data_IF_737201288750
#
_entry.id   IF_737201288750
#
_cell.length_a   1.000
_cell.length_b   1.000
_cell.length_c   1.000
_cell.angle_alpha   90.00
_cell.angle_beta   90.00
_cell.angle_gamma   90.00
#
_symmetry.space_group_name_H-M   'P 1'
#
loop_
_entity.id
_entity.type
_entity.pdbx_description
1 polymer ?
#
# COMPACT_ATOMS: atom_id res chain seq x y z
N UNK A 1 -40.60 -50.52 -0.31
CA UNK A 1 -39.42 -49.42 -0.66
C UNK A 1 -39.93 -48.49 0.02
N UNK A 2 -39.06 -48.06 0.92
CA UNK A 2 -38.76 -46.78 1.86
C UNK A 2 -37.31 -46.38 1.38
N UNK A 3 -37.33 -45.34 0.87
CA UNK A 3 -36.34 -44.64 0.43
C UNK A 3 -35.89 -43.27 1.83
N UNK A 4 -34.66 -43.80 2.54
CA UNK A 4 -34.73 -42.38 3.32
C UNK A 4 -33.79 -41.52 2.75
N UNK A 5 -34.15 -40.34 2.34
CA UNK A 5 -33.64 -39.16 2.15
C UNK A 5 -32.58 -38.73 3.74
N UNK A 6 -31.25 -39.02 3.63
CA UNK A 6 -30.39 -38.63 4.31
C UNK A 6 -29.96 -36.72 3.90
N UNK A 7 -30.47 -36.32 4.10
CA UNK A 7 -29.93 -34.63 4.25
C UNK A 7 -28.44 -34.42 4.78
N UNK A 8 -27.52 -34.46 3.98
CA UNK A 8 -26.27 -34.14 4.35
C UNK A 8 -26.58 -32.59 4.67
N UNK A 9 -26.15 -32.55 5.98
CA UNK A 9 -25.73 -30.82 6.19
C UNK A 9 -24.37 -30.79 5.94
N UNK A 10 -23.95 -30.22 5.20
CA UNK A 10 -22.71 -29.98 4.61
C UNK A 10 -22.05 -28.88 5.94
N UNK A 11 -21.41 -28.97 7.09
CA UNK A 11 -21.02 -28.12 8.02
C UNK A 11 -20.07 -27.11 7.25
N UNK A 12 -21.06 -25.85 7.17
CA UNK A 12 -20.21 -24.76 7.15
C UNK A 12 -19.05 -24.12 7.59
N UNK A 13 -18.27 -24.16 7.29
CA UNK A 13 -16.80 -24.30 7.11
C UNK A 13 -16.50 -23.00 8.19
N UNK A 14 -16.58 -22.91 9.57
CA UNK A 14 -15.91 -21.96 10.59
C UNK A 14 -14.93 -21.63 10.15
N UNK A 15 -14.32 -20.60 9.42
CA UNK A 15 -13.21 -20.24 9.31
C UNK A 15 -12.96 -19.33 10.28
N UNK A 16 -12.38 -19.77 11.49
CA UNK A 16 -11.45 -18.96 12.60
C UNK A 16 -11.29 -17.63 12.35
N UNK A 17 -12.20 -16.58 13.16
CA UNK A 17 -11.54 -15.22 12.66
C UNK A 17 -9.69 -14.87 12.88
N UNK A 18 -9.23 -14.86 11.88
CA UNK A 18 -7.61 -14.34 12.34
C UNK A 18 -7.72 -13.17 13.00
N UNK A 19 -6.17 -12.69 14.06
CA UNK A 19 -6.26 -12.06 14.94
C UNK A 19 -6.23 -10.20 14.38
N UNK A 20 -5.88 -10.56 13.86
CA UNK A 20 -5.71 -9.38 12.35
C UNK A 20 -7.10 -8.88 11.90
N UNK A 21 -8.07 -10.06 11.99
CA UNK A 21 -9.57 -9.76 11.56
C UNK A 21 -10.27 -8.68 12.54
N UNK A 22 -9.66 -8.62 14.07
CA UNK A 22 -10.65 -8.04 15.09
C UNK A 22 -10.94 -5.88 15.09
N UNK A 23 -11.63 -5.87 15.53
CA UNK A 23 -11.59 -4.22 15.17
C UNK A 23 -10.70 -3.16 15.77
N UNK A 24 -9.77 -4.15 16.75
CA UNK A 24 -8.88 -3.23 17.73
C UNK A 24 -7.58 -3.23 17.05
N UNK A 25 -7.49 -4.43 16.10
CA UNK A 25 -6.11 -4.75 16.11
C UNK A 25 -6.06 -3.61 14.47
N UNK A 26 -7.49 -3.64 13.82
CA UNK A 26 -7.72 -2.69 11.94
C UNK A 26 -7.34 -1.87 12.76
N UNK A 27 -7.73 -0.80 13.53
CA UNK A 27 -7.99 0.50 14.19
C UNK A 27 -6.52 0.99 14.20
N UNK A 28 -5.76 -0.38 15.35
CA UNK A 28 -4.13 -0.02 15.74
C UNK A 28 -3.34 -0.20 14.41
N UNK A 29 -3.43 -0.84 13.37
CA UNK A 29 -2.99 -1.21 12.27
C UNK A 29 -2.95 0.34 11.38
N UNK A 30 -4.05 0.33 11.44
CA UNK A 30 -4.46 1.77 10.18
C UNK A 30 -3.60 3.07 11.46
N UNK A 31 -3.87 3.35 12.32
CA UNK A 31 -3.04 4.19 12.85
C UNK A 31 -1.46 4.37 12.85
N UNK A 32 -1.20 2.93 12.79
CA UNK A 32 0.43 2.99 13.21
C UNK A 32 0.79 3.10 11.55
N UNK A 33 0.20 2.92 10.49
CA UNK A 33 0.61 2.56 9.09
C UNK A 33 -0.16 4.25 8.72
N UNK A 34 -0.99 5.01 8.56
CA UNK A 34 -1.35 6.06 7.70
C UNK A 34 -0.96 7.52 8.17
N UNK A 35 -0.99 7.22 9.95
CA UNK A 35 -1.13 8.48 10.60
C UNK A 35 0.36 8.69 11.63
N UNK A 36 1.07 7.63 11.33
CA UNK A 36 2.93 8.02 11.83
C UNK A 36 3.49 8.02 9.80
N UNK A 37 4.96 8.13 10.75
CA UNK A 37 6.08 8.44 9.09
C UNK A 37 7.49 7.36 9.73
N UNK A 38 8.13 7.00 8.59
CA UNK A 38 9.08 6.10 8.54
C UNK A 38 10.17 6.88 9.41
N UNK A 39 10.51 8.34 8.56
CA UNK A 39 11.41 8.84 9.05
C UNK A 39 10.64 10.28 9.36
N UNK A 40 10.79 10.78 10.56
CA UNK A 40 10.33 11.90 10.74
C UNK A 40 9.96 12.97 12.03
N UNK A 41 9.41 13.69 12.15
CA UNK A 41 8.63 13.68 13.72
C UNK A 41 7.18 13.59 13.23
N UNK A 42 6.45 13.27 14.75
CA UNK A 42 5.13 12.71 14.55
C UNK A 42 4.37 13.54 14.99
N UNK A 43 4.65 14.45 14.91
CA UNK A 43 3.91 15.58 15.57
C UNK A 43 3.07 16.77 14.34
N UNK A 44 1.40 16.47 14.77
CA UNK A 44 0.81 17.27 13.84
C UNK A 44 0.51 16.30 12.88
N UNK A 45 0.59 15.17 12.92
CA UNK A 45 0.12 14.36 11.59
C UNK A 45 -1.06 14.30 11.41
N UNK A 46 -1.33 14.52 9.97
CA UNK A 46 -2.74 14.38 9.38
C UNK A 46 -3.02 13.66 8.09
N UNK A 47 -4.10 12.85 8.22
CA UNK A 47 -4.28 11.94 7.32
C UNK A 47 -4.23 12.04 5.79
N UNK A 48 -3.41 11.44 4.76
CA UNK A 48 -3.04 12.02 3.62
C UNK A 48 -4.06 10.89 2.69
N UNK A 49 -4.08 11.56 1.57
CA UNK A 49 -4.56 10.46 0.43
C UNK A 49 -4.99 11.27 -0.89
N UNK A 50 -4.96 10.32 -1.81
CA UNK A 50 -5.19 11.25 -3.07
C UNK A 50 -6.29 11.60 -3.60
N UNK A 51 -7.03 12.83 -3.77
CA UNK A 51 -8.51 13.36 -4.14
C UNK A 51 -8.90 13.11 -5.55
N UNK A 52 -8.07 12.99 -6.48
CA UNK A 52 -7.91 12.98 -7.73
C UNK A 52 -7.10 12.28 -8.78
N UNK A 53 -7.21 11.52 -9.54
CA UNK A 53 -6.61 10.18 -10.45
C UNK A 53 -4.87 10.43 -9.96
N UNK A 54 -4.65 9.21 -9.82
CA UNK A 54 -3.00 9.02 -9.81
C UNK A 54 -2.44 9.04 -11.31
N UNK A 55 -1.49 10.03 -11.70
CA UNK A 55 -1.21 9.66 -13.13
C UNK A 55 0.52 9.53 -13.07
N UNK A 56 0.57 8.08 -13.02
CA UNK A 56 2.01 7.26 -12.92
C UNK A 56 2.73 7.82 -14.23
N UNK A 57 3.83 8.42 -14.01
CA UNK A 57 4.51 8.27 -14.93
C UNK A 57 6.14 7.06 -14.87
N UNK A 58 6.59 6.20 -15.76
CA UNK A 58 7.87 5.99 -15.15
C UNK A 58 8.70 6.01 -16.08
N UNK A 59 9.95 6.32 -15.34
CA UNK A 59 11.32 6.76 -15.75
C UNK A 59 12.10 5.37 -15.64
N UNK A 60 12.37 4.59 -16.63
CA UNK A 60 13.06 3.23 -17.03
C UNK A 60 14.32 3.72 -17.22
N UNK A 61 15.42 3.82 -16.52
CA UNK A 61 16.81 3.87 -16.65
C UNK A 61 17.88 2.76 -16.60
N UNK A 62 17.45 1.59 -16.34
CA UNK A 62 18.38 0.53 -15.94
C UNK A 62 17.82 -0.66 -15.80
N UNK A 63 18.00 -1.77 -16.20
CA UNK A 63 17.53 -3.40 -16.22
C UNK A 63 16.60 -3.79 -17.28
N UNK A 64 15.66 -4.69 -17.60
CA UNK A 64 14.45 -4.95 -18.03
C UNK A 64 13.32 -4.40 -18.16
N UNK A 65 13.49 -3.34 -18.90
CA UNK A 65 12.62 -1.89 -19.26
C UNK A 65 10.90 -2.60 -19.51
N UNK A 66 10.87 -3.90 -20.00
CA UNK A 66 9.46 -4.20 -20.37
C UNK A 66 9.07 -4.72 -19.41
N UNK A 67 9.79 -5.83 -18.70
CA UNK A 67 9.73 -6.74 -17.67
C UNK A 67 8.98 -5.45 -16.44
N UNK A 68 10.00 -4.50 -15.91
CA UNK A 68 9.48 -3.62 -15.09
C UNK A 68 8.30 -2.65 -15.73
N UNK A 69 8.22 -2.18 -17.04
CA UNK A 69 6.46 -1.78 -17.06
C UNK A 69 5.46 -2.33 -16.61
N UNK A 70 5.86 -3.87 -17.11
CA UNK A 70 4.41 -4.75 -16.68
C UNK A 70 4.10 -4.85 -15.18
N UNK A 71 5.58 -5.13 -14.37
CA UNK A 71 5.32 -5.19 -12.75
C UNK A 71 4.82 -4.04 -12.43
N UNK A 72 5.30 -2.99 -13.03
CA UNK A 72 4.24 -1.56 -12.60
C UNK A 72 3.05 -1.55 -12.69
N UNK A 73 2.73 -2.00 -13.89
CA UNK A 73 1.48 -1.84 -14.63
C UNK A 73 0.25 -2.46 -13.75
N UNK A 74 0.56 -4.16 -13.87
CA UNK A 74 0.23 -4.77 -12.65
C UNK A 74 0.09 -4.10 -11.46
N UNK A 75 0.59 -4.13 -10.16
CA UNK A 75 0.68 -3.70 -9.38
C UNK A 75 -0.03 -2.26 -9.26
N UNK A 76 -0.25 -1.07 -9.97
CA UNK A 76 -1.19 -0.54 -10.13
C UNK A 76 -2.77 -0.44 -10.37
N UNK A 77 -2.51 -1.29 -11.34
CA UNK A 77 -4.26 -1.96 -11.60
C UNK A 77 -4.61 -2.32 -10.19
N UNK A 78 -3.96 -3.21 -9.29
CA UNK A 78 -4.12 -3.81 -8.42
C UNK A 78 -4.48 -3.14 -7.18
N UNK A 79 -3.89 -2.08 -7.00
CA UNK A 79 -4.21 -0.89 -5.99
C UNK A 79 -5.71 -0.17 -6.33
N UNK A 80 -5.72 -0.11 -7.91
CA UNK A 80 -6.71 0.79 -8.29
C UNK A 80 -7.84 -0.25 -8.18
N UNK A 81 -7.90 -1.28 -8.43
CA UNK A 81 -8.87 -2.59 -8.42
C UNK A 81 -9.41 -2.61 -6.67
N UNK A 82 -8.47 -3.15 -5.62
CA UNK A 82 -8.64 -2.15 -4.47
C UNK A 82 -9.17 -1.00 -3.48
N UNK A 83 -8.76 -0.48 -4.18
CA UNK A 83 -9.03 1.34 -3.46
C UNK A 83 -10.21 1.73 -4.29
N UNK A 84 -10.61 1.32 -5.56
CA UNK A 84 -11.61 1.85 -6.49
C UNK A 84 -10.73 3.65 -7.26
N UNK A 85 -9.73 3.66 -6.40
CA UNK A 85 -9.00 4.85 -6.76
C UNK A 85 -8.10 5.01 -8.08
N UNK A 86 -8.50 5.62 -9.20
CA UNK A 86 -7.97 5.77 -10.66
C UNK A 86 -6.43 5.61 -10.82
N UNK A 87 -5.79 4.81 -11.27
CA UNK A 87 -4.38 4.99 -11.57
C UNK A 87 -4.15 4.71 -12.84
N UNK A 88 -3.25 5.78 -13.36
CA UNK A 88 -3.04 5.55 -14.93
C UNK A 88 -1.55 5.73 -15.39
N UNK A 89 -1.05 4.91 -16.64
CA UNK A 89 0.05 5.16 -16.50
C UNK A 89 0.24 6.12 -17.80
N UNK A 90 1.03 7.47 -17.61
CA UNK A 90 1.26 8.79 -18.70
C UNK A 90 2.47 8.90 -18.84
N UNK A 91 2.83 9.97 -20.24
CA UNK A 91 4.03 10.10 -19.98
C UNK A 91 4.06 11.89 -20.20
N UNK A 92 2.90 11.95 -20.13
CA UNK A 92 3.08 13.65 -19.74
C UNK A 92 2.34 14.36 -18.58
N UNK A 93 2.60 14.96 -17.71
CA UNK A 93 1.52 15.74 -17.04
C UNK A 93 1.90 14.86 -16.05
N UNK A 94 2.79 14.17 -15.02
CA UNK A 94 2.19 13.19 -14.17
C UNK A 94 2.07 14.14 -12.71
N UNK A 95 1.24 12.98 -11.70
CA UNK A 95 1.67 13.77 -10.54
C UNK A 95 2.30 12.58 -9.57
N UNK A 96 2.52 11.01 -9.87
CA UNK A 96 3.57 10.16 -9.46
C UNK A 96 4.20 9.98 -10.54
N UNK A 97 5.82 10.09 -10.13
CA UNK A 97 6.93 9.89 -11.06
C UNK A 97 7.36 8.61 -9.96
N UNK A 98 7.85 7.36 -10.40
CA UNK A 98 8.33 6.09 -10.40
C UNK A 98 9.43 6.05 -11.09
N UNK A 99 11.13 6.05 -10.49
CA UNK A 99 12.09 6.03 -11.24
C UNK A 99 12.60 5.19 -11.10
N UNK A 100 12.94 4.13 -11.66
CA UNK A 100 13.98 2.60 -11.93
C UNK A 100 15.38 3.33 -12.58
N UNK A 101 16.58 3.03 -11.74
CA UNK A 101 17.96 3.59 -12.01
C UNK A 101 18.72 2.80 -11.22
N UNK A 102 20.07 2.98 -11.18
CA UNK A 102 21.16 2.45 -10.63
C UNK A 102 21.07 3.08 -8.75
N UNK A 103 21.62 2.02 -8.22
CA UNK A 103 21.68 2.80 -6.59
C UNK A 103 22.86 4.17 -6.84
N UNK A 104 23.53 4.19 -7.62
CA UNK A 104 24.78 4.95 -7.46
C UNK A 104 23.86 6.76 -7.82
N UNK A 105 22.70 6.41 -8.90
CA UNK A 105 21.85 8.11 -9.13
C UNK A 105 20.79 7.98 -8.16
N UNK A 106 20.21 7.51 -7.68
CA UNK A 106 19.28 7.16 -5.92
C UNK A 106 19.29 8.39 -5.21
N UNK A 107 20.21 8.68 -5.04
CA UNK A 107 20.80 10.40 -4.31
C UNK A 107 20.13 11.23 -5.14
N UNK A 108 21.13 11.51 -6.32
CA UNK A 108 21.17 12.28 -7.25
C UNK A 108 19.30 12.96 -8.06
N UNK A 109 18.84 11.73 -7.82
CA UNK A 109 17.07 11.39 -8.34
C UNK A 109 16.78 12.19 -6.84
N UNK A 110 16.70 12.09 -5.96
CA UNK A 110 16.01 12.46 -4.82
C UNK A 110 16.41 14.24 -4.32
N UNK A 111 17.72 14.10 -4.72
CA UNK A 111 17.54 15.59 -4.45
C UNK A 111 17.12 16.71 -5.86
N UNK A 112 17.01 16.08 -7.02
CA UNK A 112 15.57 16.46 -7.95
C UNK A 112 14.18 16.34 -7.81
N UNK A 113 14.03 15.40 -7.08
CA UNK A 113 12.29 15.37 -7.36
C UNK A 113 11.60 15.40 -6.12
N UNK A 114 12.44 15.37 -4.81
CA UNK A 114 11.90 15.48 -3.62
C UNK A 114 12.74 16.40 -2.49
N UNK A 115 11.67 16.75 -1.33
CA UNK A 115 12.29 17.91 -0.64
C UNK A 115 13.43 17.14 0.15
N UNK A 116 14.70 18.17 0.18
CA UNK A 116 15.63 17.94 0.63
C UNK A 116 15.49 18.02 2.27
N UNK A 117 15.13 16.86 3.29
CA UNK A 117 14.87 17.10 4.52
C UNK A 117 16.10 15.94 5.20
N UNK A 118 15.69 15.62 6.56
CA UNK A 118 16.50 14.78 7.46
C UNK A 118 16.00 13.74 7.11
N UNK A 119 14.63 13.11 6.94
CA UNK A 119 13.70 12.44 6.45
C UNK A 119 14.57 11.24 5.03
N UNK A 120 14.47 12.50 3.92
CA UNK A 120 15.14 11.76 2.70
C UNK A 120 16.46 11.07 3.47
N UNK A 121 17.51 12.07 4.00
CA UNK A 121 18.95 11.49 4.16
C UNK A 121 18.94 10.28 4.62
N UNK A 122 18.17 10.03 5.47
CA UNK A 122 18.28 8.92 6.26
C UNK A 122 17.49 7.66 5.68
N UNK A 123 16.55 7.92 4.91
CA UNK A 123 16.00 6.90 3.88
C UNK A 123 16.98 6.37 2.87
N UNK A 124 17.71 7.66 2.42
CA UNK A 124 18.68 7.42 1.39
C UNK A 124 19.89 6.45 1.72
N UNK A 125 20.05 5.99 3.58
CA UNK A 125 21.37 5.48 3.37
C UNK A 125 20.81 4.29 4.50
N UNK A 126 19.59 4.37 4.81
CA UNK A 126 19.35 2.52 5.35
C UNK A 126 18.35 2.15 4.41
N UNK A 127 17.05 2.69 3.83
CA UNK A 127 16.32 1.93 2.66
C UNK A 127 16.88 0.67 1.39
N UNK A 128 16.00 0.28 1.01
CA UNK A 128 16.50 -0.19 -0.18
C UNK A 128 15.87 -0.20 -1.80
N UNK A 129 14.70 0.65 -1.26
CA UNK A 129 14.13 1.57 -2.23
C UNK A 129 14.00 3.00 -1.41
N UNK A 130 12.60 4.01 -1.90
CA UNK A 130 12.45 5.32 -1.69
C UNK A 130 11.12 5.86 -2.09
N UNK A 131 10.55 6.03 -1.57
CA UNK A 131 9.09 6.79 -1.45
C UNK A 131 9.28 7.99 -0.72
N UNK A 132 8.47 9.50 -1.50
CA UNK A 132 7.63 10.12 -1.00
C UNK A 132 6.56 10.88 -1.42
N UNK A 133 6.03 11.11 -0.71
CA UNK A 133 4.63 12.14 -1.02
C UNK A 133 4.83 13.71 -0.69
N UNK A 134 4.10 14.98 -0.92
CA UNK A 134 3.98 16.14 -0.87
C UNK A 134 2.50 16.19 -1.11
N UNK A 135 2.20 16.60 0.25
CA UNK A 135 0.51 17.55 -0.03
C UNK A 135 0.50 18.59 0.17
N UNK A 136 -1.02 19.07 -0.06
CA UNK A 136 -1.43 20.45 -0.47
C UNK A 136 -1.87 21.30 1.37
N UNK A 137 -2.24 22.75 1.38
CA UNK A 137 -2.58 22.73 2.44
C UNK A 137 -3.76 22.15 3.41
N UNK A 138 -4.69 21.28 2.13
CA UNK A 138 -5.61 20.23 2.83
C UNK A 138 -5.57 18.94 3.09
N UNK A 139 -3.88 18.62 2.97
CA UNK A 139 -3.17 17.46 3.28
C UNK A 139 -3.46 16.24 2.14
N UNK A 140 -4.43 17.07 1.41
CA UNK A 140 -4.37 15.96 0.16
C UNK A 140 -2.81 15.83 -0.42
N UNK A 141 -2.59 14.36 -1.38
CA UNK A 141 -1.42 13.90 -2.03
C UNK A 141 -1.55 14.65 -2.94
N UNK A 142 -0.52 15.61 -3.45
CA UNK A 142 -0.73 16.48 -4.71
C UNK A 142 0.71 15.54 -5.56
N UNK A 143 1.50 15.21 -4.98
CA UNK A 143 2.84 14.61 -5.92
C UNK A 143 3.58 13.80 -5.25
N UNK A 144 4.03 12.83 -6.02
CA UNK A 144 4.85 11.56 -5.46
C UNK A 144 5.81 11.30 -5.75
N UNK A 145 6.84 10.93 -5.52
CA UNK A 145 8.51 10.25 -6.14
C UNK A 145 8.62 8.78 -5.39
N UNK A 146 9.15 8.10 -6.52
CA UNK A 146 9.45 6.60 -5.77
C UNK A 146 10.51 6.26 -6.40
N UNK A 147 11.97 5.84 -5.83
CA UNK A 147 13.09 5.35 -6.62
C UNK A 147 13.74 4.30 -5.66
N UNK A 148 13.39 3.33 -7.11
CA UNK A 148 14.21 1.89 -7.07
C UNK A 148 15.39 1.79 -7.76
N UNK A 149 16.45 1.65 -7.06
CA UNK A 149 17.86 1.28 -7.80
C UNK A 149 17.66 -0.01 -8.02
N UNK A 150 17.78 -0.72 -9.45
CA UNK A 150 17.29 -2.00 -10.00
C UNK A 150 18.49 -3.14 -9.96
N UNK A 151 19.66 -2.56 -9.35
CA UNK A 151 20.56 -3.29 -9.26
C UNK A 151 21.08 -4.04 -7.87
N UNK A 152 21.01 -2.85 -7.09
CA UNK A 152 20.56 -3.23 -5.54
C UNK A 152 19.47 -3.88 -5.14
N UNK A 153 18.14 -3.33 -5.65
CA UNK A 153 17.01 -4.19 -5.00
C UNK A 153 17.17 -5.50 -5.64
N UNK A 154 17.66 -5.63 -6.69
CA UNK A 154 17.99 -7.17 -7.20
C UNK A 154 18.57 -7.94 -6.81
N UNK A 155 19.73 -7.16 -6.19
CA UNK A 155 20.92 -8.17 -5.76
C UNK A 155 20.86 -8.83 -4.32
N UNK A 156 19.57 -7.98 -3.80
CA UNK A 156 18.78 -8.14 -2.27
C UNK A 156 17.77 -9.61 -2.52
N UNK A 157 17.24 -9.44 -3.87
CA UNK A 157 15.92 -10.14 -3.79
C UNK A 157 15.05 -9.42 -3.79
N UNK A 158 14.92 -7.96 -3.43
CA UNK A 158 14.01 -7.06 -2.58
C UNK A 158 13.02 -6.22 -4.10
N UNK A 159 13.26 -6.61 -5.50
CA UNK A 159 12.62 -5.77 -6.00
C UNK A 159 11.32 -5.58 -6.56
N UNK A 160 10.72 -7.27 -6.17
CA UNK A 160 9.36 -7.02 -6.38
C UNK A 160 8.77 -6.19 -4.87
N UNK A 161 9.07 -6.68 -3.85
CA UNK A 161 9.22 -5.98 -2.68
C UNK A 161 9.19 -4.25 -2.81
N UNK A 162 10.07 -3.73 -3.02
CA UNK A 162 9.87 -2.33 -3.55
C UNK A 162 9.10 -1.66 -4.51
N UNK A 163 8.72 -2.71 -5.35
CA UNK A 163 7.07 -1.80 -6.68
C UNK A 163 5.88 -2.00 -5.41
N UNK A 164 5.78 -3.61 -4.77
CA UNK A 164 4.50 -3.58 -4.11
C UNK A 164 4.37 -2.51 -2.73
N UNK A 165 5.56 -2.16 -1.97
CA UNK A 165 5.36 -1.42 -0.68
C UNK A 165 5.48 -0.25 -0.97
N UNK A 166 6.25 0.36 -2.06
CA UNK A 166 6.52 2.04 -2.52
C UNK A 166 4.98 2.34 -3.16
N UNK A 167 4.56 1.55 -3.61
CA UNK A 167 3.30 2.29 -4.77
C UNK A 167 2.16 1.85 -3.63
N UNK A 168 2.61 1.09 -2.38
CA UNK A 168 1.25 1.22 -1.51
C UNK A 168 1.58 2.33 -0.40
N UNK A 169 2.77 2.53 -0.39
CA UNK A 169 3.18 3.39 0.62
C UNK A 169 2.12 5.09 -0.31
N UNK A 170 2.83 5.03 -1.29
CA UNK A 170 2.14 6.41 -1.63
C UNK A 170 0.90 6.45 -2.08
N UNK A 171 -0.02 5.59 -1.63
CA UNK A 171 -1.35 5.62 -1.42
C UNK A 171 -2.18 6.04 -0.47
N UNK A 172 -1.33 6.80 0.66
CA UNK A 172 -1.43 7.04 2.09
C UNK A 172 -1.20 6.29 3.28
N UNK A 173 -0.50 5.20 3.13
CA UNK A 173 0.40 4.72 3.97
C UNK A 173 1.70 4.73 4.44
N UNK A 174 1.97 5.71 4.64
CA UNK A 174 3.63 5.82 4.61
C UNK A 174 4.56 5.07 5.91
N UNK A 175 3.95 4.26 6.62
CA UNK A 175 5.08 3.89 7.91
C UNK A 175 4.89 2.75 7.90
N UNK A 176 6.55 2.03 8.15
CA UNK A 176 6.37 0.87 8.16
C UNK A 176 6.58 0.34 9.71
N UNK A 177 5.96 -0.65 9.96
CA UNK A 177 6.13 -0.92 11.64
C UNK A 177 5.95 -2.29 11.76
N UNK A 178 7.11 -3.46 12.90
CA UNK A 178 7.16 -4.79 13.30
C UNK A 178 5.72 -4.66 13.99
N UNK A 179 4.75 -4.00 14.29
CA UNK A 179 3.55 -4.32 15.04
C UNK A 179 2.50 -4.50 14.37
N UNK A 180 2.64 -4.68 13.10
CA UNK A 180 1.48 -4.72 11.68
C UNK A 180 1.56 -6.11 11.54
N UNK A 181 0.76 -7.17 11.58
CA UNK A 181 1.18 -8.28 11.10
C UNK A 181 0.02 -9.09 10.90
N UNK A 182 -0.18 -9.71 9.51
CA UNK A 182 0.71 -10.02 8.62
C UNK A 182 0.55 -9.11 7.51
N UNK A 183 1.90 -8.14 7.03
CA UNK A 183 1.74 -6.66 6.25
C UNK A 183 2.97 -6.70 5.34
N UNK A 184 3.01 -6.19 4.34
CA UNK A 184 3.80 -5.59 3.69
C UNK A 184 5.13 -4.26 4.26
N UNK A 185 4.17 -3.66 5.23
CA UNK A 185 4.37 -2.33 5.92
C UNK A 185 5.43 -2.78 7.44
N UNK A 186 5.89 -4.32 7.27
CA UNK A 186 6.42 -5.34 8.50
C UNK A 186 7.92 -5.37 7.86
N UNK A 187 8.99 -4.84 8.44
CA UNK A 187 10.33 -5.71 8.30
C UNK A 187 10.23 -6.94 8.14
N UNK A 188 10.17 -7.44 9.52
CA UNK A 188 9.70 -8.58 9.78
C UNK A 188 8.81 -10.04 9.30
N UNK A 189 8.06 -9.43 8.03
CA UNK A 189 6.97 -10.27 7.74
C UNK A 189 7.82 -10.87 6.69
N UNK A 190 7.16 -12.05 6.23
CA UNK A 190 7.91 -13.12 4.80
C UNK A 190 7.18 -12.79 3.86
N UNK A 191 5.82 -11.76 3.95
CA UNK A 191 4.97 -11.60 2.93
C UNK A 191 5.77 -10.25 1.62
N UNK A 192 6.37 -10.73 0.85
CA UNK A 192 6.67 -10.06 -0.48
C UNK A 192 5.07 -9.25 -1.32
N UNK A 193 4.23 -9.56 -1.01
CA UNK A 193 2.82 -9.35 -1.70
C UNK A 193 1.99 -8.41 -0.69
N UNK A 194 0.77 -8.14 -1.21
CA UNK A 194 -0.34 -7.56 0.08
C UNK A 194 -1.02 -8.74 0.54
N UNK A 195 -1.28 -8.57 1.71
CA UNK A 195 -1.97 -9.23 2.79
C UNK A 195 -3.46 -9.09 3.00
N UNK A 196 -4.12 -10.06 3.40
CA UNK A 196 -5.71 -9.47 3.67
C UNK A 196 -5.74 -8.46 4.61
N UNK A 197 -4.90 -8.13 5.36
CA UNK A 197 -4.28 -6.98 6.25
C UNK A 197 -4.17 -6.02 5.27
N UNK A 198 -3.37 -5.53 4.48
CA UNK A 198 -3.21 -4.50 3.48
C UNK A 198 -3.84 -4.40 2.99
N UNK A 199 -5.09 -5.46 2.11
CA UNK A 199 -6.41 -4.91 1.46
C UNK A 199 -7.23 -3.68 2.49
N UNK A 200 -7.39 -4.89 3.65
CA UNK A 200 -8.25 -3.66 4.56
C UNK A 200 -7.89 -2.20 4.95
N UNK A 201 -6.45 -2.30 5.38
CA UNK A 201 -5.78 -0.91 5.28
C UNK A 201 -5.86 0.00 4.04
N UNK A 202 -5.92 -0.59 2.88
CA UNK A 202 -5.94 0.34 1.67
C UNK A 202 -7.69 0.67 1.30
N UNK A 203 -8.55 -0.53 1.86
CA UNK A 203 -10.08 -0.33 1.96
C UNK A 203 -10.14 1.07 2.55
N UNK A 204 -9.65 1.06 3.97
CA UNK A 204 -10.05 2.21 5.04
C UNK A 204 -9.53 3.28 4.19
N UNK A 205 -8.11 2.98 4.05
CA UNK A 205 -7.84 4.56 3.61
C UNK A 205 -8.54 5.64 2.14
N UNK A 206 -9.07 4.85 1.88
CA UNK A 206 -9.97 5.48 0.41
C UNK A 206 -11.48 4.89 0.81
N UNK A 207 -11.92 4.50 1.95
CA UNK A 207 -13.36 5.02 2.40
C UNK A 207 -13.60 6.42 2.53
N UNK A 208 -14.95 6.55 2.52
CA UNK A 208 -16.17 7.95 2.34
C UNK A 208 -15.78 8.47 3.63
N UNK A 209 -15.99 7.96 4.99
CA UNK A 209 -15.91 8.29 5.97
C UNK A 209 -14.41 8.68 6.88
N UNK A 210 -13.38 8.28 5.92
CA UNK A 210 -11.92 9.03 5.86
C UNK A 210 -11.87 10.04 5.21
N UNK A 211 -11.19 11.21 5.58
CA UNK A 211 -11.28 12.39 4.28
C UNK A 211 -9.35 13.18 4.62
N UNK A 212 -8.90 13.48 3.31
CA UNK A 212 -7.39 13.87 4.11
C UNK A 212 -8.05 15.74 4.80
N UNK A 213 -7.06 15.65 5.96
CA UNK A 213 -6.85 16.65 7.37
C UNK A 213 -7.51 16.00 8.06
N UNK A 214 -8.07 14.81 8.09
CA UNK A 214 -8.30 14.49 9.65
C UNK A 214 -6.97 14.56 10.52
N UNK A 215 -7.48 14.85 11.57
CA UNK A 215 -6.61 14.74 12.69
C UNK A 215 -6.67 13.09 13.17
N UNK A 216 -5.30 12.66 13.65
CA UNK A 216 -5.84 11.43 14.39
C UNK A 216 -7.14 10.83 15.64
N UNK A 217 -7.39 11.58 16.07
CA UNK A 217 -8.50 11.96 16.98
C UNK A 217 -9.99 11.69 15.86
N UNK A 218 -10.20 12.38 14.81
CA UNK A 218 -11.23 12.39 13.78
C UNK A 218 -10.77 10.80 13.34
N UNK A 219 -9.84 10.53 12.73
CA UNK A 219 -9.70 9.12 12.14
C UNK A 219 -10.13 7.82 13.33
N UNK A 220 -9.53 8.03 14.27
CA UNK A 220 -10.16 7.18 15.65
C UNK A 220 -11.80 7.21 15.28
N UNK A 221 -12.66 8.21 15.44
CA UNK A 221 -13.87 8.38 15.70
C UNK A 221 -14.76 8.08 14.01
N UNK A 222 -14.03 7.97 13.30
CA UNK A 222 -14.39 7.54 11.31
C UNK A 222 -14.26 6.38 11.07
N UNK A 223 -12.94 5.43 11.83
CA UNK A 223 -12.99 4.12 11.41
C UNK A 223 -13.78 2.98 11.90
N UNK A 224 -14.78 2.93 13.08
CA UNK A 224 -15.34 2.29 13.79
C UNK A 224 -16.41 2.46 12.24
N UNK A 225 -16.49 3.44 11.94
CA UNK A 225 -18.28 3.52 10.43
C UNK A 225 -17.96 2.66 9.28
N UNK A 226 -16.07 3.10 8.70
CA UNK A 226 -15.59 2.39 7.85
C UNK A 226 -15.81 0.71 8.33
N UNK A 227 -14.90 0.47 9.36
CA UNK A 227 -15.19 -0.89 9.38
C UNK A 227 -16.40 -1.83 9.58
N UNK A 228 -17.39 -1.11 10.45
CA UNK A 228 -19.01 -1.65 10.17
C UNK A 228 -19.38 -1.97 8.57
N UNK A 229 -19.17 -0.89 7.70
CA UNK A 229 -19.41 -0.80 6.11
C UNK A 229 -18.76 -2.30 5.69
N UNK A 230 -17.01 -1.77 5.96
CA UNK A 230 -16.12 -3.58 5.20
C UNK A 230 -17.00 -4.61 5.72
N UNK A 231 -17.08 -4.73 6.79
CA UNK A 231 -17.73 -5.78 7.34
C UNK A 231 -18.76 -6.66 6.67
N UNK A 232 -19.96 -5.37 7.10
CA UNK A 232 -21.21 -5.83 5.92
C UNK A 232 -21.09 -6.37 4.43
N UNK A 233 -19.66 -5.83 3.88
CA UNK A 233 -19.93 -6.37 2.50
C UNK A 233 -19.08 -7.49 2.11
N UNK A 234 -18.38 -8.36 3.43
CA UNK A 234 -17.59 -9.30 3.46
C UNK A 234 -16.12 -9.29 3.07
N UNK A 235 -15.75 -7.53 2.87
CA UNK A 235 -14.69 -7.22 2.70
C UNK A 235 -13.34 -7.61 3.81
N UNK A 236 -13.50 -7.57 4.97
CA UNK A 236 -12.82 -8.33 6.05
C UNK A 236 -12.63 -9.90 6.23
N UNK A 237 -14.14 -10.29 6.01
CA UNK A 237 -13.98 -12.06 5.68
C UNK A 237 -13.27 -12.53 4.71
N UNK A 238 -13.47 -11.81 3.89
CA UNK A 238 -12.97 -12.77 2.40
C UNK A 238 -11.41 -12.05 2.27
N UNK A 239 -11.25 -11.11 2.40
CA UNK A 239 -9.78 -10.14 2.22
C UNK A 239 -8.75 -11.27 1.48
N UNK A 240 -8.46 -12.40 2.39
CA UNK A 240 -7.14 -12.97 1.94
C UNK A 240 -7.46 -13.49 0.14
N UNK A 241 -8.89 -13.59 -0.04
CA UNK A 241 -9.07 -14.20 -1.11
C UNK A 241 -9.79 -12.81 -2.17
N UNK A 242 -9.61 -11.46 -1.66
CA UNK A 242 -10.06 -10.32 -2.67
C UNK A 242 -8.85 -9.85 -2.67
N UNK A 243 -7.86 -9.93 -1.93
CA UNK A 243 -6.10 -9.25 -1.98
C UNK A 243 -5.70 -10.32 -3.55
N UNK A 244 -5.98 -11.22 -3.96
CA UNK A 244 -5.51 -12.41 -4.94
C UNK A 244 -5.97 -11.54 -6.31
N UNK A 245 -6.80 -11.07 -6.56
CA UNK A 245 -7.79 -10.69 -8.00
C UNK A 245 -6.81 -10.04 -8.78
N UNK A 246 -6.13 -10.50 -9.55
CA UNK A 246 -5.59 -9.76 -10.26
C UNK A 246 -4.61 -9.03 -9.96
N UNK A 247 -3.84 -9.85 -8.69
CA UNK A 247 -2.65 -9.02 -8.09
C UNK A 247 -1.74 -9.52 -8.57
N UNK A 248 0.02 -8.89 -8.34
CA UNK A 248 1.26 -9.38 -8.75
C UNK A 248 1.59 -10.35 -8.47
N UNK A 249 1.20 -10.98 -7.54
CA UNK A 249 1.61 -11.96 -6.74
C UNK A 249 0.78 -13.73 -7.79
N UNK A 250 -0.50 -13.33 -7.89
CA UNK A 250 -0.97 -14.36 -8.93
C UNK A 250 -0.60 -13.96 -10.46
N UNK A 251 -0.03 -12.97 -10.68
CA UNK A 251 0.89 -12.77 -12.50
C UNK A 251 1.29 -13.56 -12.40
N UNK A 252 2.60 -13.36 -10.94
CA UNK A 252 4.21 -13.75 -10.61
C UNK A 252 4.05 -15.69 -10.49
N UNK A 253 2.54 -16.19 -10.71
CA UNK A 253 2.55 -17.72 -10.65
C UNK A 253 2.64 -17.73 -9.27
N UNK A 254 2.61 -17.69 -8.36
CA UNK A 254 2.26 -17.30 -6.76
C UNK A 254 1.07 -17.33 -5.88
#
# INVERSE_FOLDING_TARGET
>A
MLALWLAALLPGALQATERWQSNDYLVQSFMEVAMKREYGHESQVHFSRWQGPIRLKLINEFGDKALQAEVVKVQSQHLARITGHPIQLVNDNPNLTLIMTRHQQMASWAGRTMRQDDSVSIALKEGVCLANFATNARYEITRATIIIPVDYSRAKGRFLDCVVEELTQVMGLPNDSNKVFPSIFNDNSIDSFPTGLDYVLLKLAYHPALQAGMTADEVRTALPIALKALRANGDIAEANQRVQGGSLKRWAGL
#
